data_IF_939308843545
#
_entry.id   IF_939308843545
#
_cell.length_a   1.000
_cell.length_b   1.000
_cell.length_c   1.000
_cell.angle_alpha   90.00
_cell.angle_beta   90.00
_cell.angle_gamma   90.00
#
_symmetry.space_group_name_H-M   'P 1'
#
loop_
_entity.id
_entity.type
_entity.pdbx_description
1 polymer ?
#
# COMPACT_ATOMS: atom_id res chain seq x y z
N UNK A 1 7.20 -11.94 -6.40
CA UNK A 1 7.99 -11.52 -5.79
C UNK A 1 7.71 -9.98 -5.68
N UNK A 2 7.61 -9.41 -6.64
CA UNK A 2 7.03 -7.77 -6.67
C UNK A 2 5.85 -7.14 -5.85
N UNK A 3 4.91 -8.09 -5.65
CA UNK A 3 3.82 -7.54 -4.96
C UNK A 3 3.87 -7.74 -3.44
N UNK A 4 4.96 -8.64 -3.16
CA UNK A 4 4.93 -8.96 -1.73
C UNK A 4 5.07 -8.07 -0.78
N UNK A 5 6.61 -7.29 -1.03
CA UNK A 5 6.30 -6.46 0.03
C UNK A 5 5.77 -4.52 -0.40
N UNK A 6 4.80 -4.41 -1.13
CA UNK A 6 3.64 -3.73 -2.06
C UNK A 6 2.25 -3.30 -1.71
N UNK A 7 2.66 -2.45 -0.63
CA UNK A 7 1.11 -2.03 0.46
C UNK A 7 0.00 -1.76 -0.86
N UNK A 8 -1.16 -1.85 -0.43
CA UNK A 8 -2.41 -1.16 -0.93
C UNK A 8 -2.56 -0.43 0.35
N UNK A 9 -1.10 0.81 0.53
CA UNK A 9 -1.20 1.66 1.67
C UNK A 9 -1.88 2.57 1.47
N UNK A 10 -1.69 3.03 0.31
CA UNK A 10 -1.93 4.64 0.07
C UNK A 10 -3.66 4.61 -0.24
N UNK A 11 -4.16 3.75 -1.10
CA UNK A 11 -5.60 3.38 -0.84
C UNK A 11 -6.44 2.93 0.18
N UNK A 12 -6.19 1.89 0.40
CA UNK A 12 -7.04 1.01 1.48
C UNK A 12 -6.19 1.30 2.96
N UNK A 13 -4.81 1.44 3.16
CA UNK A 13 -4.51 2.14 4.49
C UNK A 13 -5.10 3.13 4.64
N UNK A 14 -4.97 4.47 3.73
CA UNK A 14 -5.68 5.99 4.34
C UNK A 14 -6.66 6.33 4.94
N UNK A 15 -7.55 5.17 4.04
CA UNK A 15 -9.04 5.03 4.54
C UNK A 15 -9.30 4.12 6.15
N UNK A 16 -8.35 3.29 6.09
CA UNK A 16 -8.99 2.45 7.25
C UNK A 16 -7.90 2.83 8.75
N UNK A 17 -7.01 3.06 8.58
CA UNK A 17 -5.53 3.41 9.64
C UNK A 17 -6.45 4.84 10.40
N UNK A 18 -6.85 5.92 9.95
CA UNK A 18 -8.19 6.12 10.86
C UNK A 18 -8.79 6.21 11.71
N UNK A 19 -9.50 4.66 11.35
CA UNK A 19 -10.84 3.93 12.40
C UNK A 19 -9.80 2.88 12.45
N UNK A 20 -9.03 2.43 12.41
CA UNK A 20 -8.36 1.67 13.24
C UNK A 20 -7.35 2.13 14.48
N UNK A 21 -6.39 3.20 14.47
CA UNK A 21 -5.44 3.49 14.99
C UNK A 21 -6.26 4.92 15.87
N UNK A 22 -6.27 5.52 14.78
CA UNK A 22 -6.84 7.33 14.89
C UNK A 22 -6.70 8.22 14.07
N UNK A 23 -7.30 9.23 13.87
CA UNK A 23 -7.37 10.34 12.79
C UNK A 23 -5.95 10.62 12.51
N UNK A 24 -5.28 10.97 13.87
CA UNK A 24 -3.77 11.75 13.44
C UNK A 24 -2.26 10.80 13.29
N UNK A 25 -2.74 8.79 13.64
CA UNK A 25 -2.13 8.15 12.74
C UNK A 25 -1.84 8.42 11.74
N UNK A 26 -3.14 9.09 10.65
CA UNK A 26 -2.64 8.80 9.37
C UNK A 26 -1.68 9.52 8.82
N UNK A 27 -0.50 10.23 9.38
CA UNK A 27 0.26 10.99 9.32
C UNK A 27 1.70 10.00 9.17
N UNK A 28 1.57 9.33 10.04
CA UNK A 28 2.42 7.76 9.85
C UNK A 28 2.29 7.07 8.31
N UNK A 29 1.13 6.35 8.07
CA UNK A 29 0.54 5.91 7.08
C UNK A 29 1.55 6.93 5.81
N UNK A 30 1.02 8.40 5.65
CA UNK A 30 1.17 8.95 4.78
C UNK A 30 2.99 8.98 4.97
N UNK A 31 4.10 8.98 5.51
CA UNK A 31 5.12 8.95 5.64
C UNK A 31 5.85 7.64 4.76
N UNK A 32 5.06 6.27 5.48
CA UNK A 32 5.23 5.24 5.25
C UNK A 32 5.24 5.00 3.37
N UNK A 33 3.93 5.42 3.24
CA UNK A 33 3.50 4.69 1.91
C UNK A 33 3.99 5.97 0.83
N UNK A 34 4.78 7.17 0.70
CA UNK A 34 5.46 7.59 0.06
C UNK A 34 7.17 7.71 0.13
N UNK A 35 7.67 7.37 1.37
CA UNK A 35 9.18 7.11 1.49
C UNK A 35 9.37 5.86 1.02
N UNK A 36 8.66 5.19 1.99
CA UNK A 36 8.38 3.47 1.42
C UNK A 36 8.14 3.07 0.68
N UNK A 37 6.69 2.76 0.29
CA UNK A 37 5.77 1.70 -0.57
C UNK A 37 6.06 2.69 -1.83
N UNK A 38 5.90 3.54 -2.16
CA UNK A 38 6.13 4.16 -3.50
C UNK A 38 7.51 4.32 -4.02
N UNK A 39 8.89 4.56 -2.75
CA UNK A 39 10.04 4.34 -3.78
C UNK A 39 10.53 3.57 -4.02
N UNK A 40 9.81 1.94 -2.84
CA UNK A 40 9.72 0.74 -3.69
C UNK A 40 9.22 0.45 -5.11
N UNK A 41 8.24 0.60 -5.14
CA UNK A 41 7.18 0.67 -6.50
C UNK A 41 8.16 1.95 -7.59
N UNK A 42 9.18 2.46 -7.62
CA UNK A 42 9.19 3.42 -8.40
C UNK A 42 10.84 3.04 -8.72
N UNK A 43 11.69 2.69 -7.65
CA UNK A 43 12.74 1.58 -7.89
C UNK A 43 13.18 0.33 -8.06
N UNK A 44 12.57 -0.52 -7.12
CA UNK A 44 12.79 -1.99 -7.23
C UNK A 44 11.64 -2.64 -8.07
N UNK A 45 10.42 -1.93 -8.02
CA UNK A 45 9.43 -2.40 -9.01
C UNK A 45 9.94 -2.30 -10.80
N UNK A 46 10.61 -1.07 -10.91
CA UNK A 46 10.87 -0.87 -12.35
C UNK A 46 11.99 -1.93 -12.75
N UNK A 47 12.88 -1.76 -11.19
CA UNK A 47 14.25 -3.13 -11.68
C UNK A 47 13.78 -4.03 -11.96
N UNK A 48 12.72 -4.68 -10.97
CA UNK A 48 12.17 -6.09 -11.73
C UNK A 48 11.70 -6.29 -12.85
N UNK A 49 10.68 -5.27 -13.40
CA UNK A 49 10.61 -4.98 -14.86
C UNK A 49 11.37 -5.22 -15.88
N UNK A 50 12.85 -4.43 -16.04
CA UNK A 50 13.54 -4.31 -16.45
C UNK A 50 14.13 -5.98 -16.48
N UNK A 51 14.84 -6.17 -15.52
CA UNK A 51 14.96 -7.71 -15.26
C UNK A 51 14.17 -8.87 -15.92
N UNK A 52 13.00 -8.71 -15.60
CA UNK A 52 12.19 -10.11 -16.66
C UNK A 52 11.55 -9.38 -17.75
N UNK A 53 11.25 -8.69 -17.91
CA UNK A 53 10.29 -7.97 -18.77
C UNK A 53 11.43 -7.60 -20.25
N UNK A 54 12.81 -7.77 -20.37
CA UNK A 54 13.97 -7.66 -21.39
C UNK A 54 13.93 -6.13 -21.61
N UNK A 55 13.82 -5.06 -20.99
CA UNK A 55 13.82 -3.81 -20.91
C UNK A 55 15.11 -3.11 -20.08
N UNK A 56 15.60 -2.14 -20.48
CA UNK A 56 16.78 -1.10 -19.77
C UNK A 56 16.41 -0.96 -18.63
N UNK A 57 17.42 -1.24 -17.52
CA UNK A 57 17.38 -0.66 -15.75
C UNK A 57 17.33 0.87 -16.04
N UNK A 58 16.14 1.30 -15.45
CA UNK A 58 15.76 2.97 -14.63
C UNK A 58 17.01 3.68 -14.89
N UNK A 59 17.14 4.69 -15.08
CA UNK A 59 18.41 4.99 -14.72
C UNK A 59 17.57 6.01 -13.17
N UNK A 60 18.95 6.62 -12.36
CA UNK A 60 18.42 7.39 -11.35
C UNK A 60 17.90 8.32 -11.31
N UNK A 61 17.71 9.06 -12.62
CA UNK A 61 17.03 10.48 -12.89
C UNK A 61 15.63 10.33 -13.95
N UNK A 62 15.38 8.95 -14.38
CA UNK A 62 13.81 8.54 -14.77
C UNK A 62 13.04 8.01 -13.25
N UNK A 63 13.55 7.51 -12.10
CA UNK A 63 13.04 7.52 -10.48
C UNK A 63 12.74 8.71 -10.22
N UNK A 64 13.92 9.49 -10.00
CA UNK A 64 13.77 10.57 -9.47
C UNK A 64 12.89 11.68 -10.44
N UNK A 65 12.94 11.65 -11.57
CA UNK A 65 11.61 12.77 -12.30
C UNK A 65 10.01 11.72 -11.54
N UNK A 66 9.89 10.61 -11.76
CA UNK A 66 8.38 9.89 -11.56
C UNK A 66 8.37 10.42 -9.75
N UNK A 67 9.27 10.79 -9.03
CA UNK A 67 9.16 10.73 -7.48
C UNK A 67 8.38 12.25 -7.58
N UNK A 68 9.27 13.16 -8.13
CA UNK A 68 9.00 14.42 -8.27
C UNK A 68 7.71 14.88 -9.00
N UNK A 69 7.29 14.28 -10.24
CA UNK A 69 6.50 14.34 -10.86
C UNK A 69 5.05 13.71 -10.17
N UNK A 70 5.12 13.13 -9.47
CA UNK A 70 4.16 11.91 -8.47
C UNK A 70 2.86 12.72 -7.63
N UNK A 71 1.50 13.33 -8.38
CA UNK A 71 0.61 14.26 -7.13
C UNK A 71 0.76 13.84 -6.24
N UNK A 72 0.71 12.85 -5.26
CA UNK A 72 1.04 12.57 -4.01
C UNK A 72 1.92 12.92 -3.27
N UNK A 73 3.38 13.34 -4.15
CA UNK A 73 4.37 13.51 -3.48
C UNK A 73 4.38 15.02 -3.73
N UNK A 74 3.89 15.56 -5.01
CA UNK A 74 3.85 16.80 -4.56
C UNK A 74 2.71 17.46 -3.81
N UNK A 75 1.68 16.80 -3.27
CA UNK A 75 0.75 17.32 -2.31
C UNK A 75 1.28 17.08 -1.04
N UNK A 76 2.07 16.05 -0.49
CA UNK A 76 3.29 16.31 0.83
C UNK A 76 4.11 17.38 0.72
N UNK A 77 4.30 17.55 -0.27
CA UNK A 77 6.01 18.67 -0.21
C UNK A 77 5.18 19.82 -0.04
N UNK A 78 3.80 20.40 -0.81
CA UNK A 78 2.83 21.22 -0.76
C UNK A 78 2.52 21.57 1.26
N UNK A 79 1.78 20.49 1.44
CA UNK A 79 1.12 20.09 2.82
C UNK A 79 2.24 20.60 3.78
N UNK A 80 3.78 20.31 3.67
CA UNK A 80 4.75 20.55 4.54
C UNK A 80 5.39 21.72 5.09
N UNK A 81 4.81 22.41 3.75
CA UNK A 81 6.05 23.64 3.55
C UNK A 81 5.07 24.72 3.14
N UNK A 82 4.00 24.60 2.51
CA UNK A 82 3.36 26.34 1.95
C UNK A 82 2.10 25.78 2.80
N UNK A 83 1.55 24.53 2.96
CA UNK A 83 -0.08 25.13 4.25
C UNK A 83 0.19 25.13 5.63
N UNK A 84 -0.63 26.02 5.80
CA UNK A 84 -0.13 26.91 7.24
C UNK A 84 -1.37 25.75 8.19
N UNK A 85 -0.90 25.80 9.77
CA UNK A 85 -1.53 25.00 10.69
C UNK A 85 -3.03 24.56 10.76
N UNK A 86 -3.36 26.18 10.28
CA UNK A 86 -5.05 26.48 10.46
C UNK A 86 -4.97 26.97 8.64
N UNK A 87 -5.26 26.40 8.29
CA UNK A 87 -5.64 26.75 6.67
C UNK A 87 -7.24 27.35 6.84
N UNK A 88 -7.32 28.20 5.76
CA UNK A 88 -8.59 29.22 5.58
C UNK A 88 -9.79 28.07 5.38
N UNK A 89 -10.93 28.39 5.81
CA UNK A 89 -11.86 27.44 6.41
C UNK A 89 -12.21 26.78 4.73
N UNK A 90 -12.54 27.40 4.00
CA UNK A 90 -13.10 27.13 2.79
C UNK A 90 -11.84 26.08 2.24
N UNK A 91 -10.39 25.72 2.42
CA UNK A 91 -9.36 24.76 2.01
C UNK A 91 -10.10 23.53 2.87
N UNK A 92 -9.82 23.84 4.38
CA UNK A 92 -9.78 22.82 5.22
C UNK A 92 -11.31 22.33 5.05
N UNK A 93 -12.38 22.72 4.68
CA UNK A 93 -13.42 22.11 4.53
C UNK A 93 -13.62 21.10 3.54
N UNK A 94 -13.37 21.81 2.18
CA UNK A 94 -13.08 21.19 1.30
C UNK A 94 -12.17 19.99 1.02
N UNK A 95 -11.02 19.68 1.94
CA UNK A 95 -10.41 18.61 2.33
C UNK A 95 -10.54 17.75 2.96
N UNK A 96 -11.65 18.34 4.22
CA UNK A 96 -11.80 17.29 5.04
C UNK A 96 -13.25 16.54 4.15
N UNK A 97 -13.67 17.06 3.30
CA UNK A 97 -14.75 16.12 2.64
C UNK A 97 -14.33 14.88 1.76
N UNK A 98 -13.25 15.50 1.31
CA UNK A 98 -12.14 14.69 0.42
C UNK A 98 -11.99 13.59 1.26
N UNK A 99 -11.43 13.55 2.58
CA UNK A 99 -10.78 12.82 3.63
C UNK A 99 -12.12 11.76 3.62
N UNK A 100 -12.91 12.16 3.93
CA UNK A 100 -14.35 11.87 4.58
C UNK A 100 -15.06 10.58 3.67
N UNK A 101 -15.01 11.72 2.20
CA UNK A 101 -15.32 10.46 0.91
C UNK A 101 -14.17 9.24 0.30
N UNK A 102 -13.29 8.99 1.45
CA UNK A 102 -11.54 8.22 1.25
C UNK A 102 -12.40 7.09 1.61
N UNK A 103 -13.49 6.26 2.54
CA UNK A 103 -14.03 5.47 3.80
C UNK A 103 -14.67 4.92 2.80
N UNK A 104 -15.85 5.59 2.00
CA UNK A 104 -17.13 4.69 1.05
C UNK A 104 -16.52 4.51 -0.51
N UNK A 105 -15.44 5.44 -0.78
CA UNK A 105 -15.12 4.92 -2.10
C UNK A 105 -14.28 4.04 -2.16
N UNK A 106 -13.52 3.33 -0.84
CA UNK A 106 -12.60 2.32 -0.97
C UNK A 106 -13.49 1.17 -0.72
N UNK A 107 -14.33 1.35 0.42
CA UNK A 107 -15.25 -0.26 0.41
C UNK A 107 -15.58 -0.60 -0.93
N UNK A 108 -16.47 0.61 -1.59
CA UNK A 108 -16.61 0.60 -2.99
C UNK A 108 -15.78 -0.05 -4.31
N UNK A 109 -14.36 0.54 -4.40
CA UNK A 109 -13.43 -0.06 -5.15
C UNK A 109 -13.30 -1.36 -4.72
N UNK A 110 -12.94 -1.42 -3.25
CA UNK A 110 -12.74 -3.12 -2.81
C UNK A 110 -13.75 -4.26 -3.74
N UNK A 111 -15.33 -3.67 -3.46
CA UNK A 111 -15.97 -4.70 -4.69
C UNK A 111 -15.72 -4.55 -6.24
N UNK A 112 -15.42 -3.73 -6.38
CA UNK A 112 -15.03 -3.57 -7.86
C UNK A 112 -13.69 -4.01 -8.07
N UNK A 113 -12.88 -4.30 -7.41
CA UNK A 113 -11.58 -4.72 -7.59
C UNK A 113 -11.59 -6.56 -7.31
N UNK A 114 -12.75 -7.13 -7.18
CA UNK A 114 -13.10 -8.67 -7.14
C UNK A 114 -13.02 -9.20 -8.43
N UNK A 115 -11.70 -9.49 -8.75
CA UNK A 115 -11.92 -10.41 -9.60
C UNK A 115 -11.57 -12.03 -9.64
N UNK A 116 -12.35 -12.86 -9.15
CA UNK A 116 -12.20 -14.18 -9.17
C UNK A 116 -11.95 -15.15 -10.78
N UNK A 117 -10.73 -14.78 -10.91
CA UNK A 117 -10.15 -15.68 -12.28
C UNK A 117 -8.90 -16.19 -12.03
N UNK A 118 -8.74 -17.79 -11.71
CA UNK A 118 -7.73 -18.33 -11.59
C UNK A 118 -7.40 -19.89 -12.45
N UNK A 119 -6.42 -19.65 -13.56
CA UNK A 119 -5.87 -20.68 -13.52
C UNK A 119 -5.02 -21.54 -12.60
N UNK A 120 -5.45 -22.97 -12.74
CA UNK A 120 -5.10 -24.09 -11.91
C UNK A 120 -3.21 -24.21 -11.16
N UNK A 121 -2.25 -23.98 -12.64
CA UNK A 121 -1.41 -23.79 -12.68
C UNK A 121 -0.64 -23.12 -11.33
N UNK A 122 -1.49 -21.72 -11.38
CA UNK A 122 -0.93 -20.43 -10.47
C UNK A 122 -1.22 -20.99 -8.78
N UNK A 123 -1.67 -21.56 -8.59
CA UNK A 123 -2.04 -22.27 -7.18
C UNK A 123 -1.39 -22.11 -5.95
N UNK A 124 0.19 -22.94 -6.33
CA UNK A 124 1.26 -22.85 -5.57
C UNK A 124 1.70 -20.77 -5.02
N UNK A 125 2.44 -20.41 -6.65
CA UNK A 125 2.95 -18.93 -6.53
C UNK A 125 1.59 -18.13 -5.60
N UNK A 126 0.48 -18.03 -5.88
CA UNK A 126 -0.80 -17.95 -5.20
C UNK A 126 -0.85 -17.68 -3.60
N UNK A 127 -0.91 -18.95 -2.94
CA UNK A 127 -0.68 -19.05 -1.81
C UNK A 127 0.79 -18.35 -1.40
N UNK A 128 1.74 -18.82 -1.57
CA UNK A 128 2.56 -18.56 -1.37
C UNK A 128 2.55 -17.03 -1.15
N UNK A 129 2.28 -16.30 -2.03
CA UNK A 129 2.35 -14.57 -2.39
C UNK A 129 1.81 -14.05 -1.15
N UNK A 130 0.44 -14.71 -0.91
CA UNK A 130 -0.75 -14.36 -0.36
C UNK A 130 -0.41 -14.76 1.55
N UNK A 131 0.60 -15.45 1.52
CA UNK A 131 0.53 -15.93 2.79
C UNK A 131 1.82 -15.08 3.16
N UNK A 132 2.94 -15.04 2.43
CA UNK A 132 3.88 -14.26 2.39
C UNK A 132 3.47 -12.60 3.11
N UNK A 133 2.62 -12.26 1.84
CA UNK A 133 2.55 -10.58 2.28
C UNK A 133 1.04 -10.51 3.81
N UNK A 134 0.22 -11.56 3.96
CA UNK A 134 -0.67 -11.05 4.58
C UNK A 134 -0.51 -11.29 5.85
N UNK A 135 0.82 -12.70 6.17
CA UNK A 135 0.96 -13.22 7.45
C UNK A 135 2.71 -12.77 7.74
N UNK A 136 3.18 -13.16 6.87
CA UNK A 136 4.91 -12.90 7.19
C UNK A 136 5.20 -11.24 6.79
N UNK A 137 4.67 -10.02 6.09
CA UNK A 137 5.23 -9.23 6.21
C UNK A 137 4.61 -8.25 7.60
N UNK A 138 3.78 -8.56 7.73
CA UNK A 138 3.30 -8.07 8.76
C UNK A 138 3.91 -8.81 10.39
N UNK A 139 4.14 -9.59 10.58
CA UNK A 139 4.56 -10.65 11.77
C UNK A 139 6.20 -9.75 11.44
N UNK A 140 6.73 -9.78 10.41
CA UNK A 140 8.09 -8.92 10.48
C UNK A 140 8.18 -7.87 10.89
N UNK A 141 7.34 -6.79 10.05
CA UNK A 141 7.39 -5.59 10.76
C UNK A 141 6.69 -5.58 12.10
N UNK A 142 6.23 -6.57 12.56
CA UNK A 142 5.62 -6.60 14.77
C UNK A 142 6.90 -6.76 15.15
N UNK A 143 7.66 -7.61 15.03
CA UNK A 143 8.45 -7.84 15.14
C UNK A 143 10.05 -7.16 15.22
N UNK A 144 10.19 -6.48 14.20
CA UNK A 144 10.73 -5.24 14.24
C UNK A 144 10.61 -4.38 14.63
N UNK A 145 9.82 -3.55 15.17
CA UNK A 145 8.93 -2.75 15.61
C UNK A 145 9.45 -2.88 17.09
N UNK A 146 9.48 -3.65 17.71
CA UNK A 146 9.61 -4.62 19.05
C UNK A 146 11.26 -4.42 19.21
N UNK A 147 12.04 -5.15 18.17
CA UNK A 147 13.29 -4.53 18.63
C UNK A 147 13.92 -3.24 18.34
N UNK A 148 13.28 -2.60 17.69
CA UNK A 148 13.67 -0.98 18.03
C UNK A 148 12.87 -0.16 18.37
N UNK A 149 12.02 -0.97 19.47
CA UNK A 149 11.85 -0.07 20.57
C UNK A 149 10.47 0.96 19.97
N UNK A 150 9.48 0.94 18.95
CA UNK A 150 8.65 1.72 18.48
C UNK A 150 7.75 1.96 19.34
N UNK A 151 7.10 3.38 19.36
CA UNK A 151 5.86 3.30 19.90
C UNK A 151 4.70 2.41 19.52
N UNK A 152 3.73 2.07 20.48
CA UNK A 152 2.83 1.07 20.07
C UNK A 152 1.98 1.52 18.70
N UNK A 153 1.45 2.97 18.74
CA UNK A 153 1.10 3.67 17.71
C UNK A 153 1.67 3.53 16.48
N UNK A 154 2.67 3.71 16.18
CA UNK A 154 3.89 3.56 15.10
C UNK A 154 4.05 2.31 14.61
N UNK A 155 3.97 0.71 16.05
CA UNK A 155 3.85 -0.30 15.69
C UNK A 155 2.28 -0.92 15.12
N UNK A 156 1.89 -0.41 15.56
CA UNK A 156 0.35 -0.90 14.77
C UNK A 156 -0.13 -0.90 12.97
N UNK A 157 0.51 0.67 13.09
CA UNK A 157 0.33 1.54 11.80
C UNK A 157 1.29 1.04 10.84
N UNK A 158 2.76 0.10 11.28
CA UNK A 158 3.14 -0.49 10.67
C UNK A 158 2.50 -1.86 10.22
N UNK A 159 1.98 -2.53 11.24
CA UNK A 159 1.28 -3.93 11.10
C UNK A 159 0.41 -3.89 10.35
N UNK A 160 -0.46 -2.67 10.43
CA UNK A 160 -2.06 -2.64 9.45
C UNK A 160 -1.22 -2.48 8.22
N UNK A 161 -0.26 -1.48 7.64
CA UNK A 161 0.15 -0.85 6.38
C UNK A 161 0.83 -2.39 5.94
N UNK A 162 1.42 -3.03 6.38
CA UNK A 162 2.15 -4.26 5.81
C UNK A 162 1.05 -5.63 5.73
N UNK A 163 -0.33 -5.36 6.46
CA UNK A 163 -1.39 -6.33 6.07
C UNK A 163 -2.31 -5.97 5.41
N UNK A 164 -2.05 -5.07 4.70
CA UNK A 164 -2.30 -4.50 3.57
C UNK A 164 -3.00 -5.44 2.29
N UNK A 165 -3.95 -5.56 1.47
CA UNK A 165 -3.57 -6.12 0.23
C UNK A 165 -2.93 -5.98 -0.75
N UNK A 166 -2.30 -6.86 -1.31
CA UNK A 166 -1.42 -6.30 -2.81
C UNK A 166 -1.60 -4.74 -3.60
N UNK A 167 -0.36 -3.98 -3.73
CA UNK A 167 -1.28 -2.89 -3.99
C UNK A 167 -1.77 -3.20 -6.02
N UNK A 168 -2.71 -2.24 -6.28
CA UNK A 168 -2.92 -2.69 -7.45
C UNK A 168 -2.19 -2.14 -8.30
N UNK A 169 -1.20 -1.00 -8.46
CA UNK A 169 0.04 -0.61 -9.15
C UNK A 169 0.87 -1.58 -9.43
N UNK A 170 1.32 -1.96 -8.19
CA UNK A 170 2.21 -3.44 -8.60
C UNK A 170 1.71 -4.26 -9.82
N UNK A 171 0.65 -4.50 -9.83
CA UNK A 171 -0.06 -5.77 -11.05
C UNK A 171 -0.67 -4.62 -12.18
N UNK A 172 -0.75 -3.34 -12.13
CA UNK A 172 -0.83 -2.75 -13.38
C UNK A 172 0.31 -2.80 -14.08
N UNK A 173 1.54 -2.75 -13.34
CA UNK A 173 3.12 -2.34 -14.09
C UNK A 173 3.51 -3.85 -14.41
N UNK A 174 3.31 -4.98 -13.64
CA UNK A 174 3.28 -6.49 -14.16
C UNK A 174 2.81 -6.42 -15.38
N UNK A 175 1.27 -6.30 -15.41
CA UNK A 175 0.66 -6.98 -16.51
C UNK A 175 1.05 -5.93 -17.71
N UNK A 176 1.25 -4.28 -17.50
CA UNK A 176 1.85 -3.72 -18.41
C UNK A 176 2.72 -4.43 -19.42
N UNK A 177 4.03 -5.17 -18.46
CA UNK A 177 5.31 -5.72 -19.12
C UNK A 177 5.32 -6.97 -19.24
N UNK A 178 3.45 -7.36 -19.30
CA UNK A 178 3.35 -9.31 -19.83
C UNK A 178 4.34 -10.06 -18.90
N UNK A 179 4.88 -9.48 -17.58
CA UNK A 179 5.19 -10.38 -16.55
C UNK A 179 3.94 -11.03 -15.70
N UNK A 180 3.47 -12.17 -15.80
CA UNK A 180 2.31 -13.24 -15.27
C UNK A 180 1.23 -12.05 -15.41
N UNK A 181 0.52 -11.39 -15.85
CA UNK A 181 -0.95 -11.03 -15.39
C UNK A 181 -2.23 -11.46 -14.68
N UNK A 182 -2.13 -12.56 -15.07
CA UNK A 182 -3.32 -13.51 -14.29
C UNK A 182 -2.69 -14.09 -13.01
N UNK A 183 -2.03 -14.05 -12.34
CA UNK A 183 -1.33 -14.25 -11.26
C UNK A 183 -0.74 -12.18 -10.26
N UNK A 184 -0.67 -11.57 -10.98
CA UNK A 184 -1.06 -10.37 -10.79
C UNK A 184 -2.14 -9.80 -10.05
N UNK A 185 -3.41 -9.95 -11.15
CA UNK A 185 -4.47 -10.49 -11.25
C UNK A 185 -5.60 -10.74 -10.11
N UNK A 186 -4.34 -12.01 -9.95
CA UNK A 186 -5.55 -12.79 -8.55
C UNK A 186 -4.96 -12.73 -7.43
N UNK A 187 -3.41 -12.07 -6.82
CA UNK A 187 -2.77 -11.91 -5.89
C UNK A 187 -3.60 -10.29 -5.40
N UNK A 188 -3.61 -10.04 -5.86
CA UNK A 188 -4.92 -8.65 -5.89
C UNK A 188 -5.52 -9.30 -5.43
N UNK A 189 -6.94 -9.85 -6.22
CA UNK A 189 -8.31 -10.35 -6.08
C UNK A 189 -8.42 -10.87 -4.96
N UNK A 190 -7.92 -12.25 -4.58
CA UNK A 190 -7.76 -13.06 -3.27
C UNK A 190 -6.96 -12.38 -2.54
N UNK A 191 -6.46 -11.70 -2.18
CA UNK A 191 -5.51 -10.51 -1.25
C UNK A 191 -6.31 -10.12 -0.65
N UNK A 192 -7.20 -9.37 -1.74
CA UNK A 192 -8.30 -8.22 -1.07
C UNK A 192 -9.36 -8.71 -0.10
N UNK A 193 -9.72 -10.48 -0.71
CA UNK A 193 -10.68 -11.15 -0.13
C UNK A 193 -10.06 -11.85 1.39
N UNK A 194 -9.25 -12.49 1.44
CA UNK A 194 -8.29 -12.76 2.19
C UNK A 194 -7.75 -11.52 3.58
N UNK A 195 -7.50 -10.50 3.23
CA UNK A 195 -7.32 -9.09 4.16
C UNK A 195 -8.56 -8.72 4.74
N UNK A 196 -9.86 -8.95 4.37
CA UNK A 196 -10.88 -9.03 5.13
C UNK A 196 -10.94 -9.76 6.91
N UNK A 197 -10.48 -10.89 6.52
CA UNK A 197 -9.99 -11.78 7.87
C UNK A 197 -8.82 -11.44 8.27
N UNK A 198 -7.59 -11.39 7.92
CA UNK A 198 -6.28 -11.08 8.16
C UNK A 198 -6.34 -9.77 8.97
N UNK A 199 -6.95 -8.72 8.43
CA UNK A 199 -7.13 -7.59 9.17
C UNK A 199 -7.44 -7.50 10.37
N UNK A 200 -8.46 -8.01 10.49
CA UNK A 200 -9.51 -8.36 12.05
C UNK A 200 -8.19 -9.07 12.82
N UNK A 201 -8.15 -10.17 12.09
CA UNK A 201 -7.27 -11.14 13.15
C UNK A 201 -6.15 -10.45 13.60
N UNK A 202 -5.03 -9.80 12.66
CA UNK A 202 -4.01 -8.46 13.35
C UNK A 202 -4.68 -7.53 14.17
N UNK A 203 -5.20 -7.08 14.28
CA UNK A 203 -6.43 -6.25 15.33
C UNK A 203 -6.47 -6.44 16.51
N UNK A 204 -7.19 -8.18 16.71
CA UNK A 204 -6.89 -8.64 17.96
C UNK A 204 -5.45 -9.34 18.46
N UNK A 205 -4.27 -9.14 17.56
CA UNK A 205 -3.36 -9.73 18.34
C UNK A 205 -2.78 -8.51 18.37
N UNK A 206 -2.95 -6.89 18.26
CA UNK A 206 -2.40 -5.94 18.52
C UNK A 206 -2.64 -5.06 19.84
N UNK A 207 -4.13 -5.33 19.94
CA UNK A 207 -5.06 -5.13 21.02
C UNK A 207 -5.43 -6.12 22.48
N UNK A 208 -4.44 -7.30 22.49
CA UNK A 208 -4.78 -8.17 23.41
C UNK A 208 -3.49 -7.82 24.38
#
# INVERSE_FOLDING_TARGET
LLQIPLGNTSFIGYALIPVLVGADALRYAVVYDQLGSFLILASWGLFVVALYGGGSRPGVSTIARRVLVFPPFIALVVALTVMPTDPPQVIAHGLRLLADALLPIVVLALGMQLRLRLPAHHLLPLAFGLVARLLLMPALAWGLCHVFGLSAELTEVAVYLTAMPPMMTSGALLSSAGLAPQLAAALIGYGTLCSMVTLPAWYWILNA
#
